data_IF_631053449718
#
_entry.id   IF_631053449718
#
_cell.length_a   1.000
_cell.length_b   1.000
_cell.length_c   1.000
_cell.angle_alpha   90.00
_cell.angle_beta   90.00
_cell.angle_gamma   90.00
#
_symmetry.space_group_name_H-M   'P 1'
#
loop_
_entity.id
_entity.type
_entity.pdbx_description
1 polymer ?
#
# COMPACT_ATOMS: atom_id res chain seq x y z
N UNK A 1 -2.98 -39.06 -10.09
CA UNK A 1 -4.74 -38.17 -9.30
C UNK A 1 -4.51 -37.59 -7.62
N UNK A 2 -4.76 -38.43 -6.87
CA UNK A 2 -4.79 -37.67 -5.74
C UNK A 2 -3.45 -36.50 -5.47
N UNK A 3 -2.42 -37.07 -5.33
CA UNK A 3 -1.24 -36.18 -5.65
C UNK A 3 -1.02 -35.30 -6.30
N UNK A 4 -1.17 -35.72 -7.60
CA UNK A 4 -1.47 -34.32 -8.71
C UNK A 4 -2.23 -33.22 -8.82
N UNK A 5 -3.69 -33.72 -8.04
CA UNK A 5 -5.00 -32.85 -7.90
C UNK A 5 -4.18 -31.32 -6.57
N UNK A 6 -3.40 -32.52 -5.67
CA UNK A 6 -3.17 -31.16 -4.72
C UNK A 6 -2.31 -30.79 -5.15
N UNK A 7 -1.03 -30.56 -5.83
CA UNK A 7 0.25 -30.07 -6.35
C UNK A 7 -0.66 -29.11 -7.18
N UNK A 8 -1.33 -29.49 -7.99
CA UNK A 8 -2.52 -28.24 -8.89
C UNK A 8 -2.95 -27.26 -8.05
N UNK A 9 -3.84 -27.50 -6.66
CA UNK A 9 -4.31 -26.94 -6.03
C UNK A 9 -3.49 -25.68 -5.49
N UNK A 10 -2.47 -26.36 -4.74
CA UNK A 10 -1.00 -25.62 -4.34
C UNK A 10 -0.72 -24.75 -5.36
N UNK A 11 0.03 -24.88 -6.30
CA UNK A 11 0.17 -24.15 -7.59
C UNK A 11 -1.13 -22.81 -7.70
N UNK A 12 -2.28 -23.06 -7.74
CA UNK A 12 -3.15 -22.64 -8.25
C UNK A 12 -3.38 -21.68 -6.64
N UNK A 13 -3.47 -21.79 -5.59
CA UNK A 13 -3.80 -21.12 -4.48
C UNK A 13 -2.31 -20.43 -4.21
N UNK A 14 -1.25 -20.51 -4.47
CA UNK A 14 -0.07 -19.74 -4.50
C UNK A 14 0.12 -19.09 -5.85
N UNK A 15 0.07 -18.83 -6.62
CA UNK A 15 -0.55 -17.85 -7.79
C UNK A 15 -1.63 -16.83 -6.93
N UNK A 16 -2.44 -17.37 -6.83
CA UNK A 16 -3.89 -16.17 -6.34
C UNK A 16 -3.51 -15.63 -5.26
N UNK A 17 -2.54 -15.75 -4.26
CA UNK A 17 -2.00 -15.34 -3.33
C UNK A 17 -0.81 -14.14 -3.98
N UNK A 18 -0.03 -14.96 -4.65
CA UNK A 18 1.06 -13.89 -5.55
C UNK A 18 0.17 -12.50 -5.97
N UNK A 19 -0.52 -12.64 -7.06
CA UNK A 19 -1.50 -12.07 -7.50
C UNK A 19 -2.12 -10.94 -6.64
N UNK A 20 -2.45 -11.53 -5.35
CA UNK A 20 -3.36 -10.47 -4.25
C UNK A 20 -2.31 -9.58 -4.01
N UNK A 21 -0.98 -10.63 -3.29
CA UNK A 21 -0.17 -9.70 -2.87
C UNK A 21 0.18 -8.55 -3.76
N UNK A 22 0.02 -8.47 -4.89
CA UNK A 22 1.08 -7.68 -6.37
C UNK A 22 -0.43 -6.75 -5.90
N UNK A 23 -1.81 -7.21 -6.38
CA UNK A 23 -2.55 -6.09 -5.79
C UNK A 23 -2.93 -5.05 -5.06
N UNK A 24 -2.58 -5.62 -3.74
CA UNK A 24 -2.41 -5.14 -2.29
C UNK A 24 -1.40 -3.96 -2.70
N UNK A 25 -0.41 -4.26 -2.91
CA UNK A 25 1.39 -3.79 -2.62
C UNK A 25 0.66 -2.05 -4.43
N UNK A 26 -0.06 -2.62 -5.48
CA UNK A 26 -0.27 -1.77 -6.17
C UNK A 26 -1.40 -0.59 -5.54
N UNK A 27 -2.47 -1.37 -4.84
CA UNK A 27 -3.28 0.01 -3.64
C UNK A 27 -2.80 0.68 -3.26
N UNK A 28 -1.80 -0.01 -2.07
CA UNK A 28 -1.29 1.08 -1.20
C UNK A 28 0.05 2.43 -2.06
N UNK A 29 0.54 1.58 -3.09
CA UNK A 29 1.06 2.79 -3.99
C UNK A 29 0.27 4.11 -5.20
N UNK A 30 -0.76 3.33 -5.56
CA UNK A 30 -1.74 4.52 -5.34
C UNK A 30 -2.57 5.25 -4.44
N UNK A 31 -2.75 4.89 -3.81
CA UNK A 31 -2.88 5.79 -1.95
C UNK A 31 -2.48 6.86 -2.06
N UNK A 32 -0.98 6.39 -1.36
CA UNK A 32 0.50 7.48 -1.14
C UNK A 32 0.57 8.39 -2.69
N UNK A 33 0.44 7.83 -3.41
CA UNK A 33 0.53 8.56 -5.13
C UNK A 33 -0.91 9.96 -5.08
N UNK A 34 -2.35 9.29 -4.89
CA UNK A 34 -3.00 10.91 -4.54
C UNK A 34 -2.64 11.31 -3.98
N UNK A 35 -2.25 10.82 -2.58
CA UNK A 35 -2.28 11.99 -1.49
C UNK A 35 -0.88 13.13 -1.89
N UNK A 36 -0.31 12.95 -2.43
CA UNK A 36 0.81 13.51 -3.12
C UNK A 36 0.56 14.34 -4.23
N UNK A 37 -0.46 13.81 -4.81
CA UNK A 37 -0.92 14.79 -6.47
C UNK A 37 -1.68 15.64 -5.88
N UNK A 38 -2.50 15.36 -4.81
CA UNK A 38 -3.32 16.35 -4.09
C UNK A 38 -2.74 17.48 -3.45
N UNK A 39 -1.37 16.83 -2.49
CA UNK A 39 -0.84 18.05 -2.15
C UNK A 39 -0.26 19.25 -3.04
N UNK A 40 0.24 18.78 -4.26
CA UNK A 40 0.84 19.05 -5.82
C UNK A 40 -0.17 20.37 -6.56
N UNK A 41 -1.72 19.96 -6.65
CA UNK A 41 -2.19 20.22 -7.07
C UNK A 41 -3.22 21.07 -6.37
N UNK A 42 -2.93 21.35 -4.56
CA UNK A 42 -3.28 22.97 -3.76
C UNK A 42 -2.37 23.63 -3.90
N UNK A 43 -1.57 23.57 -4.67
CA UNK A 43 -0.31 25.30 -4.68
C UNK A 43 -0.59 25.62 -3.54
N UNK A 44 0.87 24.93 -2.70
CA UNK A 44 0.76 26.08 -1.42
C UNK A 44 1.28 27.12 -1.80
N UNK A 45 1.37 28.03 -0.72
CA UNK A 45 1.39 29.47 -1.01
C UNK A 45 2.50 29.25 0.01
N UNK A 46 3.87 29.03 -0.47
CA UNK A 46 5.13 28.71 -0.06
C UNK A 46 5.15 27.54 0.67
N UNK A 47 6.63 27.56 0.85
CA UNK A 47 7.44 26.44 1.42
C UNK A 47 6.68 25.87 2.74
N UNK A 48 6.14 26.70 3.61
CA UNK A 48 6.01 26.44 5.29
C UNK A 48 4.76 25.80 4.70
N UNK A 49 3.78 25.99 3.55
CA UNK A 49 2.28 25.61 3.62
C UNK A 49 2.76 24.28 2.79
N UNK A 50 3.36 23.90 2.35
CA UNK A 50 4.11 22.61 1.56
C UNK A 50 4.61 22.02 2.39
N UNK A 51 5.67 21.92 3.28
CA UNK A 51 6.29 21.81 4.65
C UNK A 51 5.29 21.02 5.29
N UNK A 52 4.30 21.42 5.72
CA UNK A 52 2.66 21.22 6.62
C UNK A 52 2.40 19.98 6.18
N UNK A 53 1.96 19.93 4.83
CA UNK A 53 1.27 19.16 4.01
C UNK A 53 1.93 17.95 3.92
N UNK A 54 3.18 17.86 3.71
CA UNK A 54 4.37 16.55 2.95
C UNK A 54 4.03 16.32 5.30
N UNK A 55 4.21 16.73 5.81
CA UNK A 55 4.16 16.05 7.18
C UNK A 55 3.25 15.61 7.16
N UNK A 56 2.03 15.90 7.22
CA UNK A 56 0.58 15.23 7.79
C UNK A 56 0.71 13.95 6.61
N UNK A 57 1.20 14.06 5.55
CA UNK A 57 0.96 12.72 4.54
C UNK A 57 2.23 11.59 5.63
N UNK A 58 3.16 12.53 5.71
CA UNK A 58 4.52 11.63 6.60
C UNK A 58 3.90 10.41 7.70
N UNK A 59 2.75 11.58 8.67
CA UNK A 59 2.43 10.52 9.92
C UNK A 59 1.46 9.94 9.57
N UNK A 60 0.27 10.50 8.34
CA UNK A 60 -0.33 9.32 8.16
C UNK A 60 -0.08 8.02 7.82
N UNK A 61 1.03 7.64 7.20
CA UNK A 61 2.24 7.03 6.33
C UNK A 61 2.63 6.08 7.97
N UNK A 62 3.45 6.81 8.77
CA UNK A 62 3.78 6.52 10.10
C UNK A 62 2.57 5.73 10.98
N UNK A 63 1.05 5.77 10.95
CA UNK A 63 0.46 5.36 11.65
C UNK A 63 -0.08 4.38 11.08
N UNK A 64 -0.32 4.03 9.55
CA UNK A 64 -0.18 3.15 9.00
C UNK A 64 0.79 1.84 9.22
N UNK A 65 1.98 2.31 9.35
CA UNK A 65 3.06 1.53 9.57
C UNK A 65 3.06 0.87 10.61
N UNK A 66 2.58 1.82 11.49
CA UNK A 66 2.75 0.85 12.61
C UNK A 66 1.11 -0.01 13.15
N UNK A 67 0.36 0.82 12.58
CA UNK A 67 -0.87 -0.44 13.04
C UNK A 67 -0.86 -2.29 11.69
N UNK A 68 -0.35 -1.86 10.66
CA UNK A 68 0.29 -2.78 9.66
C UNK A 68 1.08 -4.03 10.50
N UNK A 69 2.38 -3.36 11.35
CA UNK A 69 3.13 -3.87 12.16
C UNK A 69 3.01 -4.52 13.49
N UNK A 70 1.74 -4.22 14.12
CA UNK A 70 0.84 -4.61 15.14
C UNK A 70 0.20 -5.88 14.53
N UNK A 71 -0.41 -5.93 13.35
CA UNK A 71 -1.00 -7.11 12.67
C UNK A 71 -0.84 -8.09 12.00
N UNK A 72 0.39 -8.07 12.01
CA UNK A 72 1.32 -8.51 11.70
C UNK A 72 1.94 -9.69 12.56
N UNK A 73 1.85 -9.46 14.17
CA UNK A 73 2.15 -10.13 15.07
C UNK A 73 1.13 -11.12 15.61
#
# INVERSE_FOLDING_TARGET
MAKEDQAAFLKEVQTRFEKRVRENEVAVIEHWKDQLDRIVAMKPEGIAALQLQVKKVSEMMANRIKTLKKDAK
#
